data_IF_947764594744
#
_entry.id   IF_947764594744
#
_cell.length_a   1.000
_cell.length_b   1.000
_cell.length_c   1.000
_cell.angle_alpha   90.00
_cell.angle_beta   90.00
_cell.angle_gamma   90.00
#
_symmetry.space_group_name_H-M   'P 1'
#
loop_
_entity.id
_entity.type
_entity.pdbx_description
1 polymer ?
#
# COMPACT_ATOMS: atom_id res chain seq x y z
N UNK A 1 5.03 16.21 -15.99
CA UNK A 1 4.61 14.77 -15.60
C UNK A 1 6.19 13.93 -15.18
N UNK A 2 4.90 12.80 -14.54
CA UNK A 2 6.14 12.07 -13.99
C UNK A 2 6.23 10.58 -14.72
N UNK A 3 7.02 9.42 -14.05
CA UNK A 3 7.68 8.25 -14.92
C UNK A 3 6.33 7.96 -15.32
N UNK A 4 4.83 7.51 -14.36
CA UNK A 4 4.09 6.79 -14.74
C UNK A 4 2.85 7.53 -15.72
N UNK A 5 3.34 8.48 -16.36
CA UNK A 5 2.50 9.24 -17.16
C UNK A 5 3.52 8.93 -18.21
N UNK A 6 4.79 8.59 -18.67
CA UNK A 6 5.05 8.13 -19.70
C UNK A 6 5.48 6.71 -20.06
N UNK A 7 5.60 6.23 -19.14
CA UNK A 7 5.16 4.19 -18.85
C UNK A 7 3.67 3.80 -19.29
N UNK A 8 2.65 4.98 -18.83
CA UNK A 8 1.38 4.33 -19.33
C UNK A 8 1.24 4.83 -21.02
N UNK A 9 1.81 5.56 -21.48
CA UNK A 9 1.37 5.71 -23.14
C UNK A 9 2.23 4.40 -23.78
N UNK A 10 3.41 4.51 -23.12
CA UNK A 10 4.21 3.38 -23.98
C UNK A 10 3.38 1.71 -23.25
N UNK A 11 2.76 1.36 -22.59
CA UNK A 11 2.05 0.40 -22.23
C UNK A 11 0.67 0.48 -23.12
N UNK A 12 -0.23 1.50 -23.19
CA UNK A 12 -1.06 1.80 -24.07
C UNK A 12 -0.36 1.28 -25.39
N UNK A 13 0.72 2.38 -25.99
CA UNK A 13 1.15 1.41 -27.27
C UNK A 13 1.57 0.36 -27.38
N UNK A 14 1.56 -0.55 -26.51
CA UNK A 14 2.23 -2.12 -26.53
C UNK A 14 0.56 -2.99 -26.63
N UNK A 15 -0.30 -2.32 -26.27
CA UNK A 15 -1.60 -2.84 -26.46
C UNK A 15 -2.07 -3.58 -25.21
N UNK A 16 -1.36 -3.29 -24.28
CA UNK A 16 -1.56 -3.59 -22.50
C UNK A 16 -2.85 -2.95 -22.10
N UNK A 17 -4.33 -3.56 -21.89
CA UNK A 17 -5.38 -3.23 -21.34
C UNK A 17 -5.16 -2.23 -20.39
N UNK A 18 -5.87 -1.66 -19.66
CA UNK A 18 -5.18 -0.41 -18.30
C UNK A 18 -4.99 -0.83 -17.32
N UNK A 19 -6.06 -1.94 -16.74
CA UNK A 19 -6.10 -2.43 -15.66
C UNK A 19 -4.97 -3.06 -15.10
N UNK A 20 -3.80 -3.41 -16.41
CA UNK A 20 -2.45 -4.23 -16.26
C UNK A 20 -1.60 -3.21 -15.83
N UNK A 21 -1.77 -2.29 -16.40
CA UNK A 21 -0.77 -1.31 -15.40
C UNK A 21 0.09 -1.12 -14.42
N UNK A 22 -0.84 -1.51 -13.07
CA UNK A 22 -0.30 -1.20 -11.73
C UNK A 22 0.57 -2.72 -11.68
N UNK A 23 0.27 -4.56 -12.58
CA UNK A 23 0.88 -5.09 -12.38
C UNK A 23 2.06 -5.12 -12.90
N UNK A 24 2.25 -4.39 -14.17
CA UNK A 24 3.54 -4.24 -15.15
C UNK A 24 4.49 -3.72 -14.14
N UNK A 25 3.96 -2.57 -13.28
CA UNK A 25 4.99 -1.56 -12.66
C UNK A 25 5.06 -3.01 -11.24
N UNK A 26 4.31 -3.51 -10.70
CA UNK A 26 4.41 -4.16 -9.85
C UNK A 26 5.68 -5.57 -9.82
N UNK A 27 5.71 -6.14 -10.66
CA UNK A 27 6.70 -7.16 -11.33
C UNK A 27 8.09 -6.66 -11.37
N UNK A 28 8.89 -5.67 -11.31
CA UNK A 28 9.89 -4.99 -11.84
C UNK A 28 10.48 -4.50 -10.15
N UNK A 29 8.94 -4.14 -9.42
CA UNK A 29 9.45 -3.40 -8.08
C UNK A 29 9.28 -4.28 -6.69
N UNK A 30 9.00 -5.97 -7.26
CA UNK A 30 9.43 -7.20 -6.10
C UNK A 30 10.54 -7.43 -6.31
N UNK A 31 12.23 -6.91 -7.26
CA UNK A 31 12.90 -7.04 -6.30
C UNK A 31 13.73 -6.06 -5.75
N UNK A 32 12.91 -4.68 -5.47
CA UNK A 32 13.42 -3.67 -4.41
C UNK A 32 12.73 -4.42 -3.42
N UNK A 33 11.48 -4.65 -3.33
CA UNK A 33 10.80 -5.75 -2.16
C UNK A 33 11.63 -6.44 -1.47
N UNK A 34 12.42 -7.07 -2.50
CA UNK A 34 12.83 -8.56 -1.48
C UNK A 34 14.24 -8.12 -0.93
N UNK A 35 14.64 -7.09 -1.89
CA UNK A 35 16.15 -6.23 -1.14
C UNK A 35 15.85 -5.80 0.13
N UNK A 36 15.03 -4.60 0.00
CA UNK A 36 14.27 -4.25 1.65
C UNK A 36 14.56 -5.27 2.29
N UNK A 37 12.96 -6.61 2.20
CA UNK A 37 13.03 -6.98 3.25
C UNK A 37 14.19 -8.04 3.91
N UNK A 38 15.43 -8.12 2.96
CA UNK A 38 16.31 -9.08 3.32
C UNK A 38 17.32 -7.70 4.15
N UNK A 39 17.04 -6.77 3.60
CA UNK A 39 18.50 -5.89 4.13
C UNK A 39 17.63 -5.41 6.10
N UNK A 40 16.38 -5.73 6.15
CA UNK A 40 15.64 -5.99 7.82
C UNK A 40 16.02 -6.67 8.55
N UNK A 41 15.81 -8.19 7.67
CA UNK A 41 16.11 -8.99 8.16
C UNK A 41 17.64 -9.40 8.61
N UNK A 42 18.54 -9.00 8.16
CA UNK A 42 19.90 -9.06 8.25
C UNK A 42 20.53 -7.86 9.86
N UNK A 43 19.54 -6.68 9.94
CA UNK A 43 19.59 -5.49 10.60
C UNK A 43 19.03 -6.19 12.49
N UNK A 44 18.72 -7.51 12.68
CA UNK A 44 18.23 -7.90 13.89
C UNK A 44 16.84 -6.70 14.07
N UNK A 45 16.04 -6.52 13.02
CA UNK A 45 14.75 -5.07 13.23
C UNK A 45 13.40 -5.56 14.18
N UNK A 46 13.37 -4.74 14.85
CA UNK A 46 12.38 -4.81 15.72
C UNK A 46 11.18 -4.89 14.88
N UNK A 47 10.18 -5.89 15.17
CA UNK A 47 8.52 -5.86 15.30
C UNK A 47 8.09 -4.39 14.92
N UNK A 48 7.39 -3.81 13.78
CA UNK A 48 7.04 -2.39 13.58
C UNK A 48 5.56 -2.72 14.17
N UNK A 49 5.56 -1.86 15.49
CA UNK A 49 4.49 -1.61 16.46
C UNK A 49 4.02 -0.13 16.70
N UNK A 50 3.36 0.17 15.84
CA UNK A 50 2.96 2.18 16.05
C UNK A 50 2.08 2.04 17.05
N UNK A 51 1.88 3.19 17.63
CA UNK A 51 1.24 3.54 18.73
C UNK A 51 -0.30 4.65 18.22
N UNK A 52 -1.12 4.80 18.38
CA UNK A 52 -2.11 5.70 18.12
C UNK A 52 -3.03 6.46 19.32
N UNK A 53 -2.80 7.54 19.19
CA UNK A 53 -3.77 8.77 20.25
C UNK A 53 -5.20 8.38 20.15
N UNK A 54 -5.91 7.96 21.01
CA UNK A 54 -7.57 7.54 21.02
C UNK A 54 -7.95 9.03 21.06
N UNK A 55 -8.77 9.83 20.47
CA UNK A 55 -9.35 11.12 20.44
C UNK A 55 -10.89 10.99 20.62
N UNK A 56 -11.48 9.48 19.97
CA UNK A 56 -13.02 9.61 19.96
C UNK A 56 -13.62 9.53 21.72
N UNK A 57 -14.92 9.05 21.83
CA UNK A 57 -15.76 9.55 22.75
C UNK A 57 -14.91 8.23 24.27
N UNK A 58 -15.40 8.96 25.10
CA UNK A 58 -15.50 7.52 26.27
C UNK A 58 -16.42 6.73 26.17
N UNK A 59 -15.99 5.43 26.95
CA UNK A 59 -16.81 4.72 27.21
C UNK A 59 -18.99 5.30 26.97
N UNK A 60 -19.16 4.63 26.35
CA UNK A 60 -20.96 4.93 25.98
C UNK A 60 -21.74 3.39 25.94
N UNK A 61 -23.01 4.12 26.49
CA UNK A 61 -23.90 2.72 26.28
C UNK A 61 -24.58 2.70 25.11
N UNK A 62 -24.34 1.38 24.34
CA UNK A 62 -24.91 1.33 23.17
C UNK A 62 -26.57 1.22 23.14
N UNK A 63 -27.00 2.31 21.99
CA UNK A 63 -28.22 2.17 21.72
C UNK A 63 -28.82 1.80 21.05
N UNK A 64 -29.76 0.61 20.47
CA UNK A 64 -29.86 -0.30 19.20
C UNK A 64 -30.40 0.66 18.27
N UNK A 65 -30.47 0.41 17.39
CA UNK A 65 -30.56 1.29 16.06
C UNK A 65 -31.85 1.61 16.01
N UNK A 66 -33.13 0.87 16.27
CA UNK A 66 -34.24 1.11 16.60
C UNK A 66 -34.85 2.42 17.23
N UNK A 67 -33.66 2.73 18.34
CA UNK A 67 -34.19 3.80 19.17
C UNK A 67 -33.18 5.05 19.25
N UNK A 68 -32.52 5.10 18.22
CA UNK A 68 -31.50 6.44 18.08
C UNK A 68 -32.20 7.33 17.57
#
# INVERSE_FOLDING_TARGET
PNVDFYSGLIYQAMGFPLEMFPVLFAIPRTAGWLAHWQELLDQDTKIVRPRQLYVGNEPRHYVPISQR
#
